data_IF_745908070944
#
_entry.id   IF_745908070944
#
_cell.length_a   1.000
_cell.length_b   1.000
_cell.length_c   1.000
_cell.angle_alpha   90.00
_cell.angle_beta   90.00
_cell.angle_gamma   90.00
#
_symmetry.space_group_name_H-M   'P 1'
#
loop_
_entity.id
_entity.type
_entity.pdbx_description
1 polymer ?
#
# COMPACT_ATOMS: atom_id res chain seq x y z
N UNK A 1 22.72 4.67 -22.67
CA UNK A 1 23.20 4.36 -20.89
C UNK A 1 22.91 5.02 -20.18
N UNK A 2 22.02 3.89 -19.35
CA UNK A 2 21.43 4.09 -18.00
C UNK A 2 22.02 3.93 -17.13
N UNK A 3 21.39 5.21 -16.16
CA UNK A 3 21.95 5.86 -14.93
C UNK A 3 21.36 4.67 -14.09
N UNK A 4 22.33 3.96 -13.39
CA UNK A 4 21.89 3.22 -12.42
C UNK A 4 21.80 4.29 -10.98
N UNK A 5 20.54 4.31 -10.98
CA UNK A 5 20.29 5.07 -9.58
C UNK A 5 20.22 4.53 -8.56
N UNK A 6 21.26 4.86 -7.45
CA UNK A 6 21.84 4.28 -6.28
C UNK A 6 20.48 4.91 -5.11
N UNK A 7 20.36 4.25 -4.50
CA UNK A 7 18.94 4.16 -3.33
C UNK A 7 19.22 4.99 -2.40
N UNK A 8 20.92 5.32 -2.23
CA UNK A 8 21.22 6.45 -1.55
C UNK A 8 21.18 7.68 -1.82
N UNK A 9 20.97 7.92 -3.58
CA UNK A 9 20.41 9.49 -3.78
C UNK A 9 18.90 9.73 -3.84
N UNK A 10 18.39 8.69 -3.50
CA UNK A 10 16.95 8.67 -3.28
C UNK A 10 16.00 8.94 -1.78
N UNK A 11 16.65 8.53 -1.10
CA UNK A 11 16.67 8.94 0.18
C UNK A 11 16.87 9.88 1.09
N UNK A 12 15.94 11.00 1.85
CA UNK A 12 16.36 12.46 2.64
C UNK A 12 17.16 11.52 3.29
N UNK A 13 18.54 13.08 3.56
CA UNK A 13 19.47 12.81 4.68
C UNK A 13 19.04 12.22 6.26
N UNK A 14 17.80 13.21 6.62
CA UNK A 14 17.29 13.28 7.52
C UNK A 14 17.04 11.75 8.45
N UNK A 15 16.76 11.13 7.13
CA UNK A 15 16.28 9.10 6.89
C UNK A 15 17.60 8.19 6.55
N UNK A 16 18.78 8.32 6.99
CA UNK A 16 20.10 7.95 6.06
C UNK A 16 20.13 6.33 6.81
N UNK A 17 19.62 6.70 7.76
CA UNK A 17 19.22 5.14 8.83
C UNK A 17 18.62 4.39 8.91
N UNK A 18 18.09 2.96 9.07
CA UNK A 18 16.94 2.76 8.74
C UNK A 18 16.20 2.73 10.65
N UNK A 19 16.83 2.87 11.61
CA UNK A 19 16.24 3.55 12.57
C UNK A 19 15.59 5.15 12.17
N UNK A 20 16.09 6.00 12.04
CA UNK A 20 15.80 7.48 11.52
C UNK A 20 14.44 7.16 10.29
N UNK A 21 13.85 6.19 9.71
CA UNK A 21 13.06 5.60 8.75
C UNK A 21 12.12 5.51 9.44
N UNK A 22 12.40 4.28 10.58
CA UNK A 22 11.07 4.10 11.54
C UNK A 22 10.80 5.32 12.17
N UNK A 23 11.09 6.69 12.29
CA UNK A 23 11.07 7.92 13.75
C UNK A 23 10.13 8.62 12.86
N UNK A 24 9.02 8.66 12.77
CA UNK A 24 7.71 9.98 12.78
C UNK A 24 7.38 9.74 11.48
N UNK A 25 5.81 10.29 11.01
CA UNK A 25 5.29 10.49 10.11
C UNK A 25 4.75 12.00 9.86
N UNK A 26 5.18 12.57 8.98
CA UNK A 26 4.89 14.38 9.10
C UNK A 26 3.70 14.63 9.24
N UNK A 27 2.63 13.79 9.36
CA UNK A 27 1.61 14.02 9.98
C UNK A 27 1.28 12.95 10.73
N UNK A 28 0.27 13.30 12.19
CA UNK A 28 -0.20 12.86 13.38
C UNK A 28 0.57 12.28 14.52
N UNK A 29 0.61 13.75 15.15
CA UNK A 29 0.63 13.52 16.83
C UNK A 29 -0.82 13.34 17.40
N UNK A 30 -0.06 12.09 17.81
CA UNK A 30 -1.07 11.73 19.00
C UNK A 30 -2.64 11.74 19.14
N UNK A 31 -3.14 10.61 18.30
CA UNK A 31 -4.76 10.23 18.73
C UNK A 31 -4.31 8.62 18.42
N UNK A 32 -5.14 7.39 19.05
CA UNK A 32 -5.41 5.93 18.31
C UNK A 32 -5.07 5.03 19.16
N UNK A 33 -6.37 3.95 19.47
CA UNK A 33 -6.33 3.09 20.38
C UNK A 33 -6.08 1.95 19.62
N UNK A 34 -5.38 0.96 20.59
CA UNK A 34 -4.46 -0.34 20.16
C UNK A 34 -5.96 -1.31 19.96
N UNK A 35 -5.45 -2.10 18.90
CA UNK A 35 -5.92 -3.72 18.13
C UNK A 35 -7.53 -3.39 17.80
N UNK A 36 -7.58 -3.25 16.40
CA UNK A 36 -8.95 -3.64 15.73
C UNK A 36 -8.64 -4.12 14.58
N UNK A 37 -8.34 -5.60 14.03
CA UNK A 37 -8.48 -5.78 12.77
C UNK A 37 -9.01 -5.17 11.78
N UNK A 38 -8.45 -5.20 10.63
CA UNK A 38 -8.78 -4.30 9.23
C UNK A 38 -10.61 -4.80 8.76
N UNK A 39 -10.31 -6.38 8.92
CA UNK A 39 -11.37 -7.07 8.68
C UNK A 39 -12.82 -6.25 9.39
N UNK A 40 -12.62 -5.99 10.82
CA UNK A 40 -13.95 -5.54 11.64
C UNK A 40 -13.99 -4.33 10.89
N UNK A 41 -12.86 -3.52 11.34
CA UNK A 41 -13.48 -2.13 10.40
C UNK A 41 -13.79 -1.77 9.06
N UNK A 42 -13.87 -2.83 8.43
CA UNK A 42 -14.66 -2.92 6.96
C UNK A 42 -15.61 -3.57 6.80
N UNK A 43 -16.66 -4.17 7.72
CA UNK A 43 -17.83 -4.90 7.52
C UNK A 43 -18.76 -3.91 7.84
N UNK A 44 -19.01 -4.34 5.99
CA UNK A 44 -20.42 -3.70 5.58
C UNK A 44 -20.89 -3.57 4.71
N UNK A 45 -22.00 -4.07 4.23
CA UNK A 45 -22.39 -4.23 2.70
C UNK A 45 -22.99 -2.92 2.52
N UNK A 46 -22.56 -1.90 1.60
CA UNK A 46 -23.59 -1.04 0.96
C UNK A 46 -23.28 -0.45 -0.41
N UNK A 47 -24.32 0.09 -1.09
CA UNK A 47 -24.52 -0.17 -2.65
C UNK A 47 -24.81 1.55 -2.72
N UNK A 48 -23.80 2.20 -3.34
CA UNK A 48 -23.67 3.42 -3.75
C UNK A 48 -22.97 3.76 -5.24
N UNK A 49 -23.53 4.32 -6.34
CA UNK A 49 -22.88 5.15 -7.34
C UNK A 49 -21.29 5.37 -7.77
N UNK A 50 -21.10 4.71 -9.76
CA UNK A 50 -19.95 4.02 -9.27
C UNK A 50 -18.81 5.23 -9.97
N UNK A 51 -17.61 5.16 -9.59
CA UNK A 51 -16.75 6.14 -9.86
C UNK A 51 -15.79 5.02 -10.73
N UNK A 52 -15.18 5.76 -12.43
CA UNK A 52 -14.84 4.80 -13.64
C UNK A 52 -13.25 4.52 -13.35
N UNK A 53 -12.94 3.44 -13.60
CA UNK A 53 -12.03 2.73 -14.27
C UNK A 53 -10.42 3.50 -14.37
N UNK A 54 -10.08 4.65 -14.14
CA UNK A 54 -8.96 5.38 -13.91
C UNK A 54 -8.57 5.54 -12.26
N UNK A 55 -9.61 5.37 -10.84
CA UNK A 55 -9.38 5.97 -9.99
C UNK A 55 -8.51 4.48 -9.49
N UNK A 56 -8.45 3.42 -9.61
CA UNK A 56 -8.08 2.22 -9.02
C UNK A 56 -6.64 2.23 -9.26
N UNK A 57 -5.72 2.80 -10.58
CA UNK A 57 -4.40 2.94 -10.68
C UNK A 57 -3.83 4.06 -10.14
N UNK A 58 -4.65 5.13 -10.40
CA UNK A 58 -3.99 6.48 -9.55
C UNK A 58 -4.28 6.10 -8.16
N UNK A 59 -4.98 5.43 -7.48
CA UNK A 59 -5.21 5.12 -5.60
C UNK A 59 -3.93 4.06 -5.01
N UNK A 60 -3.85 3.57 -6.31
CA UNK A 60 -2.48 2.09 -5.94
C UNK A 60 -0.99 3.18 -5.72
N UNK A 61 -1.24 3.97 -6.99
CA UNK A 61 0.47 4.43 -7.30
C UNK A 61 0.34 5.62 -6.27
N UNK A 62 -1.12 5.93 -5.79
CA UNK A 62 -1.03 7.49 -4.80
C UNK A 62 -0.45 7.24 -3.40
N UNK A 63 -0.74 5.62 -2.98
CA UNK A 63 -0.54 5.02 -1.85
C UNK A 63 0.96 4.78 -1.89
N UNK A 64 1.54 3.80 -2.87
CA UNK A 64 2.77 3.52 -3.02
C UNK A 64 3.58 4.77 -2.93
N UNK A 65 3.12 6.48 -3.58
CA UNK A 65 3.92 7.49 -3.36
C UNK A 65 3.83 7.97 -1.71
N UNK A 66 3.10 7.72 -1.08
CA UNK A 66 2.90 8.38 0.04
C UNK A 66 3.24 7.15 1.06
N UNK A 67 3.69 5.52 0.99
CA UNK A 67 3.92 5.21 1.80
C UNK A 67 5.50 5.14 1.51
N UNK A 68 6.27 5.64 0.40
CA UNK A 68 7.70 5.95 0.00
C UNK A 68 8.43 7.15 0.99
N UNK A 69 6.98 8.31 0.87
CA UNK A 69 7.48 9.38 1.34
C UNK A 69 7.53 9.62 2.45
N UNK A 70 6.98 8.80 3.52
CA UNK A 70 6.57 8.41 4.90
C UNK A 70 7.94 7.60 5.33
N UNK A 71 8.71 6.74 4.44
CA UNK A 71 9.75 5.89 4.23
C UNK A 71 10.83 7.03 4.22
N UNK A 72 11.04 8.19 3.41
CA UNK A 72 12.20 9.06 3.33
C UNK A 72 12.37 9.29 2.02
N UNK A 73 11.92 8.88 0.70
CA UNK A 73 12.18 9.08 -0.79
C UNK A 73 11.45 10.05 -0.99
N UNK A 74 12.88 11.24 -1.48
CA UNK A 74 12.65 12.39 -1.70
C UNK A 74 11.75 12.18 -3.21
N UNK A 75 12.03 11.89 -4.09
CA UNK A 75 11.70 11.93 -5.15
C UNK A 75 10.82 10.43 -5.73
N UNK A 76 9.98 10.08 -5.03
CA UNK A 76 9.36 9.29 -6.08
C UNK A 76 8.49 8.87 -7.48
N UNK A 77 8.80 10.40 -8.05
CA UNK A 77 8.61 10.24 -9.56
C UNK A 77 9.92 9.69 -10.62
N UNK A 78 11.09 9.15 -9.51
CA UNK A 78 12.54 8.70 -10.37
C UNK A 78 11.66 7.26 -10.07
N UNK A 79 10.98 7.29 -9.43
CA UNK A 79 10.73 5.41 -9.48
C UNK A 79 9.93 4.91 -10.87
N UNK A 80 9.23 5.99 -11.55
CA UNK A 80 7.88 5.39 -12.25
C UNK A 80 6.66 5.95 -11.64
N UNK A 81 6.59 6.49 -10.67
CA UNK A 81 5.58 6.43 -9.88
C UNK A 81 5.08 8.31 -10.55
N UNK A 82 3.85 8.18 -11.04
CA UNK A 82 3.19 9.49 -10.88
C UNK A 82 2.60 10.38 -9.90
N UNK A 83 3.65 11.21 -9.30
CA UNK A 83 3.26 11.94 -8.11
C UNK A 83 1.61 12.48 -8.44
N UNK A 84 1.60 13.05 -9.36
CA UNK A 84 0.62 13.83 -9.93
C UNK A 84 -1.23 12.92 -9.40
N UNK A 85 -0.50 11.40 -9.65
CA UNK A 85 -1.65 10.50 -8.87
C UNK A 85 -2.68 10.83 -7.22
N UNK A 86 -1.27 11.02 -6.75
CA UNK A 86 -1.27 11.34 -5.16
C UNK A 86 -1.88 12.72 -4.89
N UNK A 87 -2.12 13.62 -5.86
CA UNK A 87 -2.78 14.96 -6.21
C UNK A 87 -4.05 14.59 -6.40
N UNK A 88 -4.36 13.87 -7.34
CA UNK A 88 -6.10 14.02 -7.99
C UNK A 88 -6.89 13.12 -6.71
N UNK A 89 -6.53 12.18 -5.92
CA UNK A 89 -6.86 11.28 -5.36
C UNK A 89 -6.34 11.97 -4.03
N UNK A 90 -6.37 12.96 -3.84
CA UNK A 90 -5.01 12.88 -2.30
C UNK A 90 -6.18 13.25 -1.09
N UNK A 91 -7.27 13.42 -1.50
CA UNK A 91 -8.31 14.37 -0.44
C UNK A 91 -9.25 12.72 -0.06
N UNK A 92 -9.10 11.82 -1.07
CA UNK A 92 -9.87 10.42 -0.63
C UNK A 92 -8.61 9.27 -0.12
N UNK A 93 -7.25 9.81 -0.35
CA UNK A 93 -6.31 8.52 0.10
C UNK A 93 -5.66 8.67 1.15
N UNK A 94 -5.73 9.94 1.74
CA UNK A 94 -5.56 10.52 3.23
C UNK A 94 -5.70 9.81 4.42
N UNK A 95 -7.10 10.16 4.63
CA UNK A 95 -7.68 9.16 5.89
C UNK A 95 -7.41 7.20 5.37
N UNK A 96 -6.80 6.69 4.22
CA UNK A 96 -6.71 5.66 3.92
C UNK A 96 -5.66 5.01 4.22
N UNK A 97 -4.38 6.04 3.83
CA UNK A 97 -2.99 6.13 4.71
C UNK A 97 -3.21 6.21 5.62
N UNK A 98 -3.66 7.53 6.72
CA UNK A 98 -3.50 7.52 7.84
C UNK A 98 -3.91 6.20 8.68
N UNK A 99 -5.11 6.00 8.37
CA UNK A 99 -5.74 4.51 9.35
C UNK A 99 -5.10 3.36 9.60
N UNK A 100 -4.62 2.85 7.88
CA UNK A 100 -3.53 2.32 8.13
C UNK A 100 -2.25 2.51 8.47
N UNK A 101 -1.64 3.57 8.35
CA UNK A 101 -0.18 4.00 9.06
C UNK A 101 -0.59 3.58 10.81
N UNK A 102 -2.15 3.66 11.10
CA UNK A 102 -1.98 4.37 12.75
C UNK A 102 -2.43 3.11 13.27
N UNK A 103 -3.07 2.04 12.35
CA UNK A 103 -2.98 0.55 12.96
C UNK A 103 -1.57 0.15 13.94
N UNK A 104 -0.70 0.94 14.15
CA UNK A 104 0.92 1.10 14.43
C UNK A 104 1.69 0.37 14.28
N UNK A 105 1.66 0.79 12.28
CA UNK A 105 3.08 0.55 11.48
C UNK A 105 3.85 -1.03 11.33
N UNK A 106 3.28 -1.52 10.14
CA UNK A 106 2.89 -2.92 9.66
C UNK A 106 2.76 -4.16 10.05
N UNK A 107 1.76 -3.89 10.86
CA UNK A 107 1.61 -5.31 12.08
C UNK A 107 0.66 -6.48 11.30
N UNK A 108 -0.52 -5.96 10.60
CA UNK A 108 -0.89 -6.83 9.71
C UNK A 108 -0.52 -7.29 8.70
N UNK A 109 -0.15 -6.67 7.72
CA UNK A 109 0.71 -7.12 6.41
C UNK A 109 1.73 -7.96 6.83
N UNK A 110 2.49 -7.40 7.89
CA UNK A 110 3.82 -8.27 8.72
C UNK A 110 3.15 -9.82 9.45
N UNK A 111 2.21 -9.90 9.85
CA UNK A 111 1.14 -10.83 10.07
C UNK A 111 1.20 -11.99 9.03
N UNK A 112 0.51 -11.38 8.07
CA UNK A 112 0.00 -11.84 6.99
C UNK A 112 1.56 -12.32 6.01
N UNK A 113 2.42 -11.85 6.18
CA UNK A 113 4.03 -12.56 5.58
C UNK A 113 4.81 -13.61 6.60
N UNK A 114 4.13 -12.94 7.73
CA UNK A 114 4.56 -13.96 8.48
C UNK A 114 4.29 -15.38 8.47
N UNK A 115 2.91 -15.57 8.78
CA UNK A 115 1.60 -16.25 8.88
C UNK A 115 2.06 -17.13 7.43
N UNK A 116 2.46 -16.59 6.37
CA UNK A 116 2.73 -17.18 4.83
C UNK A 116 4.27 -17.61 4.66
N UNK A 117 4.92 -17.52 5.94
CA UNK A 117 6.94 -17.95 5.92
C UNK A 117 7.17 -17.01 4.82
N UNK A 118 6.84 -16.01 4.54
CA UNK A 118 7.16 -14.89 3.33
C UNK A 118 8.18 -13.79 4.11
N UNK A 119 8.10 -13.60 5.34
CA UNK A 119 8.79 -12.60 6.05
C UNK A 119 10.62 -12.77 5.94
N UNK A 120 10.91 -13.68 5.99
CA UNK A 120 12.31 -14.62 6.08
C UNK A 120 12.74 -15.07 4.59
N UNK A 121 11.88 -15.35 3.78
CA UNK A 121 12.61 -14.62 2.58
C UNK A 121 12.80 -13.68 1.67
N UNK A 122 11.66 -12.80 1.71
CA UNK A 122 12.12 -11.26 2.05
C UNK A 122 13.04 -10.59 2.34
N UNK A 123 13.55 -11.15 3.55
CA UNK A 123 14.36 -10.37 4.54
C UNK A 123 15.95 -11.15 4.01
N UNK A 124 15.88 -12.39 4.53
CA UNK A 124 17.25 -13.11 4.17
C UNK A 124 17.91 -13.26 2.77
N UNK A 125 16.54 -13.23 1.72
CA UNK A 125 17.65 -13.33 0.28
C UNK A 125 18.21 -11.75 -0.90
N UNK A 126 18.81 -12.33 -0.99
CA UNK A 126 18.92 -11.25 -2.31
C UNK A 126 17.86 -10.97 -3.32
N UNK A 127 17.23 -10.61 -3.17
CA UNK A 127 15.63 -10.02 -3.82
C UNK A 127 16.08 -10.26 -5.22
N UNK A 128 15.53 -10.67 -6.14
CA UNK A 128 15.72 -10.94 -6.98
C UNK A 128 14.38 -10.69 -7.88
N UNK A 129 14.19 -10.25 -9.17
CA UNK A 129 12.67 -10.23 -9.70
C UNK A 129 11.98 -11.22 -9.78
N UNK A 130 12.54 -11.92 -10.10
CA UNK A 130 11.82 -12.69 -10.36
C UNK A 130 11.05 -13.91 -8.58
N UNK A 131 12.24 -13.71 -8.00
CA UNK A 131 11.57 -14.41 -6.18
C UNK A 131 10.60 -13.60 -5.48
N UNK A 132 10.59 -11.60 -5.60
CA UNK A 132 9.63 -10.70 -5.45
C UNK A 132 8.42 -10.98 -6.20
N UNK A 133 8.43 -11.28 -7.83
CA UNK A 133 7.01 -11.48 -8.18
C UNK A 133 6.39 -12.74 -7.70
N UNK A 134 7.17 -13.99 -7.72
CA UNK A 134 6.52 -15.38 -7.15
C UNK A 134 6.07 -14.61 -5.63
N UNK A 135 6.72 -14.36 -4.78
CA UNK A 135 6.24 -13.90 -3.45
C UNK A 135 5.18 -13.42 -3.69
N UNK A 136 4.82 -11.75 -4.13
CA UNK A 136 3.67 -10.96 -4.74
C UNK A 136 2.59 -11.60 -5.17
N UNK A 137 2.66 -12.62 -5.97
CA UNK A 137 1.38 -13.50 -6.51
C UNK A 137 0.99 -14.52 -6.02
N UNK A 138 1.96 -15.70 -5.09
CA UNK A 138 1.66 -16.17 -3.88
C UNK A 138 0.57 -15.33 -2.74
N UNK A 139 1.07 -13.91 -2.48
CA UNK A 139 0.16 -13.13 -1.66
C UNK A 139 -1.35 -12.86 -2.14
N UNK A 140 -1.13 -12.82 -3.46
CA UNK A 140 -2.45 -11.88 -3.66
C UNK A 140 -3.45 -13.94 -4.09
N UNK A 141 -2.71 -14.73 -4.84
CA UNK A 141 -3.62 -15.76 -4.69
C UNK A 141 -4.42 -16.48 -3.28
N UNK A 142 -3.60 -16.27 -2.10
CA UNK A 142 -3.90 -16.39 -0.96
C UNK A 142 -4.88 -15.44 -0.59
N UNK A 143 -4.95 -14.17 -1.23
CA UNK A 143 -5.68 -13.12 -0.54
C UNK A 143 -7.35 -13.39 -1.10
N UNK A 144 -7.05 -13.91 -2.51
CA UNK A 144 -8.03 -14.05 -3.58
C UNK A 144 -8.65 -15.44 -4.00
N UNK A 145 -7.92 -16.28 -2.61
CA UNK A 145 -8.20 -17.99 -2.96
C UNK A 145 -10.25 -17.77 -2.67
N UNK A 146 -10.01 -19.17 -3.38
CA UNK A 146 -11.89 -19.16 -4.01
C UNK A 146 -13.04 -18.11 -4.30
N UNK A 147 -12.38 -16.84 -5.07
CA UNK A 147 -13.00 -16.20 -5.63
C UNK A 147 -13.66 -14.90 -4.56
N UNK A 148 -12.97 -15.07 -3.23
CA UNK A 148 -13.96 -14.38 -2.16
C UNK A 148 -13.23 -13.08 -2.46
N UNK A 149 -13.56 -12.00 -2.51
CA UNK A 149 -13.37 -10.86 -2.38
C UNK A 149 -13.69 -9.41 -1.28
N UNK A 150 -12.87 -8.88 -0.73
CA UNK A 150 -13.09 -8.20 0.18
C UNK A 150 -12.22 -7.13 -0.03
N UNK A 151 -12.88 -5.73 0.66
CA UNK A 151 -12.02 -4.67 1.04
C UNK A 151 -11.31 -4.76 1.85
N UNK A 152 -10.98 -5.40 3.18
CA UNK A 152 -9.82 -5.89 3.42
C UNK A 152 -9.24 -6.65 2.87
N UNK A 153 -9.47 -7.52 2.28
CA UNK A 153 -8.05 -8.19 1.43
C UNK A 153 -7.22 -7.52 0.31
N UNK A 154 -8.48 -6.15 -0.52
CA UNK A 154 -8.32 -5.51 -1.63
C UNK A 154 -6.56 -4.52 -1.01
N UNK A 155 -7.24 -3.67 0.40
CA UNK A 155 -6.26 -2.82 1.27
C UNK A 155 -5.16 -3.85 1.66
N UNK A 156 -5.40 -5.25 1.90
CA UNK A 156 -4.09 -5.86 2.32
C UNK A 156 -3.33 -5.96 0.69
N UNK A 157 -3.33 -6.71 -0.12
CA UNK A 157 -2.81 -6.16 -1.31
C UNK A 157 -1.98 -4.78 -1.37
N UNK A 158 -3.09 -3.86 -1.79
CA UNK A 158 -2.15 -2.51 -2.01
C UNK A 158 -1.17 -2.26 -1.11
N UNK A 159 -1.75 -2.52 0.21
CA UNK A 159 -0.65 -2.08 1.21
C UNK A 159 0.90 -3.13 1.39
N UNK A 160 0.44 -4.21 0.81
CA UNK A 160 1.66 -5.27 0.97
C UNK A 160 2.38 -4.36 -0.57
N UNK A 161 1.93 -4.20 -1.57
CA UNK A 161 3.10 -3.84 -2.35
C UNK A 161 3.49 -2.46 -1.93
N UNK A 162 3.25 -1.77 -1.63
CA UNK A 162 3.60 -0.41 -1.14
C UNK A 162 4.71 -0.81 -0.03
N UNK A 163 4.47 -1.51 0.82
CA UNK A 163 5.54 -2.10 1.48
C UNK A 163 6.94 -2.91 1.01
N UNK A 164 6.36 -4.00 -0.15
CA UNK A 164 7.46 -4.35 -1.06
C UNK A 164 8.23 -3.13 -1.83
N UNK A 165 7.80 -2.33 -1.91
CA UNK A 165 8.51 -0.97 -2.79
C UNK A 165 9.51 -0.38 -1.72
N UNK A 166 8.81 -0.08 -1.03
CA UNK A 166 9.86 0.55 0.27
C UNK A 166 11.15 -0.57 0.41
N UNK A 167 10.98 -1.82 0.68
CA UNK A 167 11.83 -2.98 0.95
C UNK A 167 12.59 -2.91 -0.45
N UNK A 168 12.49 -2.64 -1.45
CA UNK A 168 13.31 -2.49 -2.74
C UNK A 168 14.32 -1.70 -2.64
N UNK A 169 13.48 -0.51 -2.51
CA UNK A 169 14.47 0.88 -2.09
C UNK A 169 15.40 0.76 -1.06
N UNK A 170 15.22 0.22 0.03
CA UNK A 170 16.06 0.29 0.88
C UNK A 170 17.42 -1.19 0.50
N UNK A 171 16.63 -2.00 -0.21
CA UNK A 171 17.85 -2.74 -0.81
C UNK A 171 18.54 -2.83 -1.91
N UNK A 172 18.69 -1.28 -2.39
CA UNK A 172 19.24 -0.54 -3.63
C UNK A 172 18.04 -1.47 -4.96
N UNK A 173 17.53 -1.77 -4.59
CA UNK A 173 16.89 -2.50 -5.69
C UNK A 173 15.28 -1.30 -6.23
N UNK A 174 15.54 -0.05 -6.83
CA UNK A 174 14.78 0.41 -6.81
C UNK A 174 13.74 0.44 -8.27
N UNK A 175 14.49 0.15 -9.23
CA UNK A 175 13.67 -0.02 -10.69
C UNK A 175 12.43 -1.08 -10.42
N UNK A 176 12.80 -2.58 -8.82
CA UNK A 176 11.36 -3.14 -8.63
C UNK A 176 10.01 -2.51 -8.60
N UNK A 177 10.38 -1.02 -7.76
CA UNK A 177 9.02 -0.31 -7.89
C UNK A 177 7.98 0.19 -8.71
N UNK A 178 8.60 0.02 -10.26
CA UNK A 178 7.66 0.27 -11.24
C UNK A 178 6.92 -1.15 -11.40
N UNK A 179 8.01 -2.03 -11.42
CA UNK A 179 7.15 -3.82 -11.28
C UNK A 179 5.91 -4.50 -10.34
N UNK A 180 6.27 -3.69 -9.11
CA UNK A 180 4.88 -3.76 -7.90
C UNK A 180 4.44 -2.91 -8.66
N UNK A 181 4.39 -2.08 -9.28
CA UNK A 181 2.94 -0.80 -9.47
C UNK A 181 2.05 -1.64 -10.37
N UNK A 182 3.04 -1.82 -11.86
CA UNK A 182 2.06 -2.81 -12.63
C UNK A 182 1.88 -4.41 -12.40
N UNK A 183 2.22 -4.93 -11.58
CA UNK A 183 1.75 -6.47 -11.33
C UNK A 183 0.43 -6.24 -10.00
N UNK A 184 0.57 -5.11 -9.18
CA UNK A 184 -0.48 -4.61 -8.26
C UNK A 184 -1.91 -4.05 -9.03
N UNK A 185 -1.86 -3.55 -10.19
CA UNK A 185 -3.14 -3.21 -11.18
C UNK A 185 -3.28 -4.23 -12.11
N UNK A 186 -2.36 -5.22 -12.45
CA UNK A 186 -3.02 -6.34 -12.86
C UNK A 186 -3.69 -7.23 -12.36
N UNK A 187 -3.46 -7.63 -11.23
CA UNK A 187 -4.43 -8.31 -9.97
C UNK A 187 -5.75 -7.38 -9.73
N UNK A 188 -5.75 -6.38 -9.72
CA UNK A 188 -6.66 -5.30 -9.37
C UNK A 188 -7.56 -4.99 -10.23
N UNK A 189 -7.09 -4.94 -12.01
CA UNK A 189 -7.60 -5.21 -13.19
C UNK A 189 -8.41 -6.70 -13.24
N UNK A 190 -8.44 -7.47 -12.27
CA UNK A 190 -9.01 -9.12 -12.90
C UNK A 190 -10.57 -8.75 -12.76
N UNK A 191 -11.42 -9.24 -13.50
CA UNK A 191 -12.82 -9.10 -13.89
C UNK A 191 -13.72 -9.37 -12.13
N UNK A 192 -13.17 -9.90 -11.74
CA UNK A 192 -13.96 -10.35 -10.18
C UNK A 192 -13.60 -9.90 -9.32
N UNK A 193 -12.48 -8.65 -9.12
CA UNK A 193 -11.90 -8.01 -7.88
C UNK A 193 -12.51 -6.39 -8.36
N UNK A 194 -12.53 -6.52 -10.24
CA UNK A 194 -13.36 -4.98 -10.33
C UNK A 194 -14.37 -4.96 -10.38
N UNK A 195 -15.52 -6.11 -10.77
CA UNK A 195 -16.52 -6.04 -10.62
C UNK A 195 -17.46 -6.29 -9.01
N UNK A 196 -16.45 -7.01 -8.39
CA UNK A 196 -16.62 -6.90 -7.21
C UNK A 196 -16.81 -5.18 -6.19
N UNK A 197 -15.49 -4.39 -6.74
CA UNK A 197 -15.14 -2.77 -6.16
C UNK A 197 -16.55 -2.17 -6.63
N UNK A 198 -16.67 -2.43 -8.07
CA UNK A 198 -17.89 -1.84 -8.40
C UNK A 198 -19.21 -2.01 -7.52
N UNK A 199 -19.81 -3.16 -7.07
CA UNK A 199 -20.76 -3.47 -6.93
C UNK A 199 -20.75 -2.94 -5.40
N UNK A 200 -19.61 -2.86 -4.66
CA UNK A 200 -19.46 -2.85 -2.81
C UNK A 200 -19.52 -0.80 -3.30
N UNK A 201 -19.83 -0.47 -3.81
CA UNK A 201 -19.49 1.37 -3.89
C UNK A 201 -18.72 1.92 -3.85
N UNK A 202 -17.15 1.04 -4.89
CA UNK A 202 -16.13 1.51 -5.41
C UNK A 202 -14.90 2.39 -4.08
N UNK A 203 -14.00 3.18 -4.53
CA UNK A 203 -13.18 3.68 -3.53
C UNK A 203 -13.91 4.74 -2.83
N UNK A 204 -14.96 5.01 -2.93
CA UNK A 204 -15.37 6.30 -2.72
C UNK A 204 -15.91 5.98 -1.13
N UNK A 205 -16.67 4.53 -0.82
CA UNK A 205 -17.10 4.14 0.09
C UNK A 205 -16.27 4.35 1.31
N UNK A 206 -15.09 3.22 0.71
CA UNK A 206 -13.94 2.91 1.82
C UNK A 206 -13.21 4.06 2.37
N UNK A 207 -12.90 5.58 1.26
CA UNK A 207 -12.69 6.16 1.78
C UNK A 207 -13.48 7.26 2.84
N UNK A 208 -14.75 7.23 2.48
CA UNK A 208 -15.91 7.82 3.28
C UNK A 208 -16.02 6.75 5.03
N UNK A 209 -15.98 5.48 4.76
CA UNK A 209 -15.69 5.20 6.00
C UNK A 209 -14.95 5.33 6.96
N UNK A 210 -13.48 5.15 6.52
CA UNK A 210 -11.88 5.74 7.22
C UNK A 210 -12.26 7.01 8.00
N UNK A 211 -12.94 8.63 7.05
CA UNK A 211 -13.02 9.08 7.26
C UNK A 211 -13.86 9.31 8.46
N UNK A 212 -15.37 8.67 8.47
CA UNK A 212 -16.03 8.40 9.58
C UNK A 212 -15.62 7.77 10.53
N UNK A 213 -14.38 6.74 10.53
CA UNK A 213 -13.84 5.83 11.70
C UNK A 213 -12.99 7.21 12.29
N UNK A 214 -12.00 8.00 11.59
CA UNK A 214 -10.98 8.51 11.81
C UNK A 214 -11.81 9.87 13.18
N UNK A 215 -12.93 10.39 12.77
CA UNK A 215 -13.40 11.31 13.41
C UNK A 215 -14.26 10.71 14.61
N UNK A 216 -14.57 9.33 14.81
CA UNK A 216 -15.15 8.74 15.78
C UNK A 216 -13.86 8.69 16.69
N UNK A 217 -12.80 8.32 16.60
CA UNK A 217 -11.69 7.97 17.39
C UNK A 217 -11.09 9.47 17.60
N UNK A 218 -11.62 10.21 17.51
CA UNK A 218 -11.35 12.15 17.32
C UNK A 218 -11.94 12.46 18.48
N UNK A 219 -13.17 11.71 19.13
CA UNK A 219 -13.60 12.16 20.69
C UNK A 219 -13.28 11.45 21.89
#
# INVERSE_FOLDING_TARGET
MGIQQNSHDLITPKYATYESRRRRPFYCDNVFPRNIPLCAMLQGETNLDNMTENITGNFIEAYMVLKLADFGVDRPDRLGLNIHAASSVGSEICPYHTTLYSTEKDAMVRAILVELDLLDTLTNLHISKHTLLETFLYIADTLFEDDDVSWWKIVTLVDCSAQMAVMCVDRELPNMVESLLSWTSMIMEKDNVQSWIEENGGWKFLTNRMKSYLQTQAV
#
